data_IF_973133160669
#
_entry.id   IF_973133160669
#
_cell.length_a   1.000
_cell.length_b   1.000
_cell.length_c   1.000
_cell.angle_alpha   90.00
_cell.angle_beta   90.00
_cell.angle_gamma   90.00
#
_symmetry.space_group_name_H-M   'P 1'
#
loop_
_entity.id
_entity.type
_entity.pdbx_description
1 polymer ?
#
# COMPACT_ATOMS: atom_id res chain seq x y z
N UNK A 1 5.17 4.83 2.12
CA UNK A 1 3.90 5.12 3.37
C UNK A 1 3.29 6.77 3.46
N UNK A 2 4.55 7.44 3.97
CA UNK A 2 4.22 8.73 4.13
C UNK A 2 3.90 10.01 2.44
N UNK A 3 4.67 9.17 1.24
CA UNK A 3 4.22 10.11 -0.02
C UNK A 3 3.12 9.25 -0.65
N UNK A 4 2.52 8.44 0.32
CA UNK A 4 1.79 7.28 -0.39
C UNK A 4 0.22 7.55 0.25
N UNK A 5 -0.33 8.14 1.23
CA UNK A 5 -1.29 8.37 2.27
C UNK A 5 -1.13 9.55 2.69
N UNK A 6 -1.68 10.68 2.34
CA UNK A 6 -1.55 11.79 3.05
C UNK A 6 -2.60 11.52 4.75
N UNK A 7 -1.74 11.48 6.10
CA UNK A 7 -2.56 11.59 7.03
C UNK A 7 -3.63 12.36 7.26
N UNK A 8 -3.57 13.79 7.02
CA UNK A 8 -4.12 14.98 6.76
C UNK A 8 -5.71 14.73 7.13
N UNK A 9 -5.62 13.70 5.92
CA UNK A 9 -6.96 13.58 5.84
C UNK A 9 -8.03 12.66 7.12
N UNK A 10 -7.29 12.93 8.01
CA UNK A 10 -8.08 11.59 9.11
C UNK A 10 -8.31 12.70 10.19
N UNK A 11 -7.46 13.77 10.07
CA UNK A 11 -7.00 15.01 11.61
C UNK A 11 -9.19 15.20 11.83
N UNK A 12 -9.90 15.93 10.38
CA UNK A 12 -11.70 15.92 11.04
C UNK A 12 -11.63 15.10 12.37
N UNK A 13 -11.40 13.95 11.67
CA UNK A 13 -11.92 12.71 12.44
C UNK A 13 -11.30 12.56 13.84
N UNK A 14 -10.23 12.59 13.76
CA UNK A 14 -9.50 12.23 15.26
C UNK A 14 -9.88 13.63 16.05
N UNK A 15 -10.01 14.82 15.53
CA UNK A 15 -10.37 15.79 16.48
C UNK A 15 -11.68 15.89 16.63
N UNK A 16 -12.79 15.23 16.15
CA UNK A 16 -13.97 15.18 16.45
C UNK A 16 -13.85 14.08 17.34
N UNK A 17 -13.22 12.88 17.76
CA UNK A 17 -13.18 11.69 18.47
C UNK A 17 -12.29 12.00 19.88
N UNK A 18 -11.44 12.99 19.40
CA UNK A 18 -10.53 12.77 20.79
C UNK A 18 -11.42 14.53 21.59
N UNK A 19 -12.10 15.54 21.08
CA UNK A 19 -12.90 16.35 22.06
C UNK A 19 -11.70 17.17 22.56
N UNK A 20 -10.47 17.36 22.40
CA UNK A 20 -9.75 17.91 23.46
C UNK A 20 -10.13 19.74 23.39
N UNK A 21 -10.15 19.61 24.82
CA UNK A 21 -10.53 21.07 25.67
C UNK A 21 -9.78 22.26 24.63
N UNK A 22 -10.01 23.55 24.36
CA UNK A 22 -9.09 24.23 23.88
C UNK A 22 -8.12 25.01 24.49
N UNK A 23 -7.60 24.56 25.58
CA UNK A 23 -6.66 24.92 26.38
C UNK A 23 -6.73 25.89 27.48
N UNK A 24 -8.06 26.76 27.56
CA UNK A 24 -8.28 28.11 28.39
C UNK A 24 -8.28 27.10 29.57
N UNK A 25 -8.08 26.33 30.41
CA UNK A 25 -8.00 25.47 31.73
C UNK A 25 -6.46 25.29 31.75
N UNK A 26 -5.74 25.76 30.88
CA UNK A 26 -3.93 25.40 31.22
C UNK A 26 -3.56 24.08 31.03
N UNK A 27 -2.45 23.90 30.98
CA UNK A 27 -1.74 22.73 30.86
C UNK A 27 -0.94 22.06 29.33
N UNK A 28 -0.56 20.97 29.70
CA UNK A 28 0.81 21.05 28.74
C UNK A 28 -0.27 20.51 27.36
N UNK A 29 -0.04 20.78 26.71
CA UNK A 29 -0.51 20.97 24.71
C UNK A 29 -0.57 19.56 24.75
N UNK A 30 -1.31 18.65 24.16
CA UNK A 30 -1.69 17.46 23.32
C UNK A 30 -0.98 17.37 22.36
N UNK A 31 -0.15 15.99 21.93
CA UNK A 31 0.41 16.06 20.86
C UNK A 31 -0.38 16.08 19.33
N UNK A 32 0.03 16.31 18.50
CA UNK A 32 -0.76 16.12 17.02
C UNK A 32 -1.62 14.90 17.51
N UNK A 33 -2.57 15.32 16.60
CA UNK A 33 -3.55 14.03 16.83
C UNK A 33 -3.05 13.03 15.53
N UNK A 34 -2.86 13.46 14.26
CA UNK A 34 -2.10 12.83 13.12
C UNK A 34 -1.05 11.84 13.43
N UNK A 35 0.19 12.35 13.94
CA UNK A 35 1.41 11.83 14.80
C UNK A 35 0.74 10.26 15.18
N UNK A 36 0.05 10.93 16.65
CA UNK A 36 -0.13 9.68 17.35
C UNK A 36 -1.27 8.71 16.95
N UNK A 37 -2.11 9.11 15.72
CA UNK A 37 -2.35 8.17 14.92
C UNK A 37 -1.59 7.27 13.92
N UNK A 38 -0.71 7.90 13.38
CA UNK A 38 0.63 7.27 13.19
C UNK A 38 1.45 6.32 13.70
N UNK A 39 1.68 6.51 14.83
CA UNK A 39 1.77 5.75 15.69
C UNK A 39 1.40 4.85 16.20
N UNK A 40 -0.20 4.17 15.98
CA UNK A 40 -1.42 3.62 16.17
C UNK A 40 -1.00 2.83 15.13
N UNK A 41 -0.93 3.01 13.88
CA UNK A 41 -0.52 2.56 12.47
C UNK A 41 0.83 1.63 12.67
N UNK A 42 1.91 1.99 12.77
CA UNK A 42 2.72 1.39 13.62
C UNK A 42 2.78 0.32 14.20
N UNK A 43 1.63 0.43 15.52
CA UNK A 43 1.98 -0.34 16.13
C UNK A 43 1.18 -1.31 15.57
N UNK A 44 -0.21 -1.41 15.25
CA UNK A 44 -0.86 -2.26 14.60
C UNK A 44 -0.14 -3.08 13.44
N UNK A 45 0.62 -2.59 12.44
CA UNK A 45 1.42 -3.07 11.54
C UNK A 45 2.45 -4.09 12.24
N UNK A 46 3.50 -3.67 13.22
CA UNK A 46 4.48 -4.63 13.74
C UNK A 46 4.28 -5.39 14.83
N UNK A 47 2.82 -5.18 15.31
CA UNK A 47 2.43 -6.26 16.27
C UNK A 47 3.11 -5.74 18.11
N UNK A 48 2.91 -4.24 17.96
CA UNK A 48 3.88 -3.93 19.23
C UNK A 48 3.29 -3.84 20.03
N UNK A 49 3.26 -4.01 21.26
CA UNK A 49 2.95 -3.43 22.84
C UNK A 49 3.13 -1.34 22.95
N UNK A 50 2.61 -1.09 23.98
CA UNK A 50 2.58 0.69 23.91
C UNK A 50 4.43 0.95 23.96
N UNK A 51 4.96 0.00 25.06
CA UNK A 51 6.59 0.12 25.90
C UNK A 51 7.13 -0.15 24.55
N UNK A 52 6.96 -1.01 23.86
CA UNK A 52 7.97 -2.17 22.86
C UNK A 52 7.81 -0.55 21.93
N UNK A 53 6.78 0.31 21.49
CA UNK A 53 6.31 1.32 20.53
C UNK A 53 7.51 2.28 20.46
N UNK A 54 7.20 2.48 22.34
CA UNK A 54 8.14 4.03 22.86
C UNK A 54 9.59 4.05 22.46
N UNK A 55 9.76 2.71 22.77
CA UNK A 55 11.50 2.07 23.31
C UNK A 55 12.07 1.87 21.61
N UNK A 56 10.96 1.67 20.71
CA UNK A 56 11.42 1.44 19.08
C UNK A 56 11.33 2.77 18.25
N UNK A 57 10.34 3.69 18.67
CA UNK A 57 10.47 5.19 17.99
C UNK A 57 11.83 5.82 18.02
N UNK A 58 12.44 5.75 19.79
CA UNK A 58 13.78 6.52 19.85
C UNK A 58 14.54 5.67 19.46
N UNK A 59 14.75 4.42 19.19
CA UNK A 59 15.74 3.43 18.70
C UNK A 59 15.75 3.60 16.71
N UNK A 60 15.16 3.45 15.85
CA UNK A 60 15.45 3.20 15.07
C UNK A 60 14.46 4.36 14.01
N UNK A 61 15.39 5.39 13.52
CA UNK A 61 15.53 6.45 12.72
C UNK A 61 14.25 6.07 11.36
N UNK A 62 14.10 4.83 10.79
CA UNK A 62 13.28 4.62 9.83
C UNK A 62 11.29 4.75 10.81
N UNK A 63 11.40 4.95 11.72
CA UNK A 63 10.19 5.07 12.93
C UNK A 63 10.01 6.84 12.93
N UNK A 64 11.34 7.47 13.40
CA UNK A 64 11.06 8.72 13.22
C UNK A 64 10.91 9.68 12.08
N UNK A 65 11.41 8.73 10.91
CA UNK A 65 11.09 9.45 9.72
C UNK A 65 9.98 9.27 9.06
N UNK A 66 9.07 8.35 9.23
CA UNK A 66 7.86 7.99 9.42
C UNK A 66 7.04 9.11 9.82
N UNK A 67 7.17 9.18 11.22
CA UNK A 67 6.55 10.03 11.99
C UNK A 67 7.06 11.65 11.57
N UNK A 68 7.82 11.96 10.94
CA UNK A 68 8.44 13.44 11.25
C UNK A 68 9.21 13.65 11.99
N UNK A 69 9.35 12.87 12.99
CA UNK A 69 10.52 13.62 14.01
C UNK A 69 11.57 13.36 13.68
N UNK A 70 12.17 14.44 13.99
CA UNK A 70 13.66 14.78 14.33
C UNK A 70 14.38 14.14 15.62
N UNK A 71 15.80 14.16 15.79
CA UNK A 71 16.34 13.39 17.01
C UNK A 71 16.12 14.24 18.14
N UNK A 72 16.14 15.53 18.27
CA UNK A 72 15.80 16.60 19.61
C UNK A 72 13.89 16.17 19.62
N UNK A 73 13.28 15.55 19.06
CA UNK A 73 11.89 15.99 19.06
C UNK A 73 11.70 14.82 20.11
N UNK A 74 10.41 15.57 20.73
CA UNK A 74 9.60 14.92 22.22
C UNK A 74 9.18 13.45 21.50
N UNK A 75 9.33 11.86 21.87
CA UNK A 75 8.38 10.77 21.77
C UNK A 75 7.23 10.89 22.77
N UNK A 76 6.44 10.94 22.47
CA UNK A 76 5.27 10.30 23.00
C UNK A 76 5.63 9.10 23.82
N UNK A 77 5.05 8.88 25.25
CA UNK A 77 5.50 7.43 25.47
C UNK A 77 4.33 6.48 25.95
N UNK A 78 4.78 5.01 26.61
CA UNK A 78 3.75 4.34 26.25
C UNK A 78 2.26 4.68 27.02
N UNK A 79 2.20 5.57 28.18
CA UNK A 79 0.73 5.98 28.59
C UNK A 79 0.34 6.72 28.14
N UNK A 80 1.18 7.62 27.03
CA UNK A 80 0.34 8.71 26.04
C UNK A 80 -0.28 8.11 25.18
N UNK A 81 0.23 6.57 24.46
CA UNK A 81 -0.31 5.85 23.54
C UNK A 81 -1.54 5.35 24.08
N UNK A 82 -1.09 4.90 25.03
CA UNK A 82 -2.41 3.88 25.65
C UNK A 82 -3.59 4.96 25.73
N UNK A 83 -3.42 5.90 26.44
CA UNK A 83 -4.74 7.22 26.64
C UNK A 83 -5.31 7.21 25.41
N UNK A 84 -4.12 7.78 24.60
CA UNK A 84 -4.66 8.03 23.42
C UNK A 84 -5.51 7.05 22.69
N UNK A 85 -5.56 6.09 22.18
CA UNK A 85 -5.85 4.64 21.89
C UNK A 85 -7.32 4.76 22.60
N UNK A 86 -7.48 4.45 23.84
CA UNK A 86 -8.74 4.93 25.14
C UNK A 86 -9.63 5.87 24.62
N UNK A 87 -8.88 6.59 24.17
CA UNK A 87 -10.04 7.85 24.05
C UNK A 87 -10.93 7.54 22.45
N UNK A 88 -9.69 6.85 21.47
CA UNK A 88 -10.66 6.87 20.50
C UNK A 88 -11.34 5.72 20.45
N UNK A 89 -11.21 4.48 21.19
CA UNK A 89 -11.71 3.55 21.58
C UNK A 89 -13.30 4.03 22.11
N UNK A 90 -13.77 4.28 22.99
CA UNK A 90 -14.36 5.54 23.93
C UNK A 90 -15.44 6.13 22.97
N UNK A 91 -14.76 6.71 22.19
CA UNK A 91 -15.56 7.38 20.82
C UNK A 91 -16.32 6.63 19.65
N UNK A 92 -15.78 5.20 19.85
CA UNK A 92 -16.12 4.05 18.53
C UNK A 92 -15.36 4.86 17.22
N UNK A 93 -14.03 5.45 17.42
CA UNK A 93 -13.32 5.42 16.39
C UNK A 93 -12.41 5.22 15.73
N UNK A 94 -11.70 3.82 16.47
CA UNK A 94 -10.52 3.36 16.19
C UNK A 94 -11.24 2.67 14.69
N UNK A 95 -12.69 1.76 14.74
CA UNK A 95 -12.93 0.90 13.51
C UNK A 95 -13.08 1.99 12.21
N UNK A 96 -13.85 2.86 12.50
CA UNK A 96 -13.57 3.46 11.62
C UNK A 96 -12.93 4.56 10.57
N UNK A 97 -11.88 4.53 11.59
CA UNK A 97 -10.55 5.69 10.99
C UNK A 97 -9.46 4.19 10.18
N UNK A 98 -9.52 3.10 11.05
CA UNK A 98 -9.03 1.94 10.40
C UNK A 98 -9.12 1.44 9.35
N UNK A 99 -10.46 1.39 9.19
CA UNK A 99 -11.54 1.23 7.75
C UNK A 99 -10.68 1.88 6.34
N UNK A 100 -11.14 3.73 7.47
CA UNK A 100 -10.99 4.66 5.73
C UNK A 100 -9.53 4.57 5.52
N UNK A 101 -8.19 3.89 6.86
CA UNK A 101 -6.85 3.62 6.17
C UNK A 101 -7.21 2.66 4.96
N UNK A 102 -7.58 1.73 5.77
CA UNK A 102 -7.15 0.14 4.96
C UNK A 102 -8.10 0.75 3.31
N UNK A 103 -9.02 1.48 3.15
CA UNK A 103 -9.88 2.22 1.55
C UNK A 103 -8.41 2.90 1.39
N UNK A 104 -8.28 3.89 1.65
CA UNK A 104 -6.88 4.32 1.38
C UNK A 104 -6.00 3.88 0.88
N UNK A 105 -5.34 3.06 1.49
CA UNK A 105 -4.60 2.15 0.83
C UNK A 105 -4.88 1.33 -0.36
N UNK A 106 -5.72 0.64 -0.31
CA UNK A 106 -6.41 0.32 -1.47
C UNK A 106 -6.50 1.00 -2.93
N UNK A 107 -7.29 1.81 -2.40
CA UNK A 107 -7.31 3.11 -3.25
C UNK A 107 -6.21 3.68 -4.04
N UNK A 108 -5.02 3.56 -2.93
CA UNK A 108 -3.04 3.72 -3.88
C UNK A 108 -2.65 2.17 -4.34
N UNK A 109 -3.77 1.45 -4.36
CA UNK A 109 -3.15 0.29 -5.18
C UNK A 109 -2.35 -0.80 -4.09
N UNK A 110 -2.78 -0.50 -2.94
CA UNK A 110 -1.57 -1.13 -1.44
C UNK A 110 -2.85 -2.23 -1.25
N UNK A 111 -2.24 -3.48 -0.60
CA UNK A 111 -3.23 -4.39 -0.42
C UNK A 111 -2.12 -4.83 1.29
N UNK A 112 -3.14 -4.10 1.89
CA UNK A 112 -2.30 -4.17 3.40
C UNK A 112 -2.85 -6.19 3.72
N UNK A 113 -2.00 -7.07 3.86
CA UNK A 113 -1.66 -8.09 4.55
C UNK A 113 -1.53 -7.84 6.00
N UNK A 114 -2.34 -8.35 6.61
CA UNK A 114 -2.22 -7.82 8.02
C UNK A 114 -1.28 -9.47 8.98
N UNK A 115 -0.37 -9.43 9.34
CA UNK A 115 0.53 -9.69 10.21
C UNK A 115 1.88 -9.89 10.37
N UNK A 116 2.61 -9.73 9.59
CA UNK A 116 4.05 -9.28 9.67
C UNK A 116 4.67 -8.19 9.58
N UNK A 117 5.39 -7.38 10.09
CA UNK A 117 6.31 -7.08 9.74
C UNK A 117 7.99 -6.82 10.26
N UNK A 118 8.59 -7.91 10.00
CA UNK A 118 9.75 -7.80 9.83
C UNK A 118 9.63 -6.64 8.00
N UNK A 119 10.39 -5.66 8.29
CA UNK A 119 11.02 -4.98 6.49
C UNK A 119 9.67 -5.41 5.86
N UNK A 120 8.50 -4.03 5.77
CA UNK A 120 7.79 -4.17 4.72
C UNK A 120 8.43 -3.65 3.39
N UNK A 121 9.09 -5.04 3.12
CA UNK A 121 9.40 -5.24 1.22
C UNK A 121 7.49 -5.12 0.80
N UNK A 122 7.59 -3.86 -0.55
CA UNK A 122 6.06 -3.37 -0.86
C UNK A 122 6.49 -4.78 -1.87
N UNK A 123 5.78 -5.68 -1.34
CA UNK A 123 5.65 -6.58 -2.65
C UNK A 123 4.73 -6.54 -3.98
N UNK A 124 5.03 -5.74 -4.80
CA UNK A 124 4.25 -5.51 -5.92
C UNK A 124 3.12 -7.32 -5.95
N UNK A 125 2.02 -6.78 -6.95
CA UNK A 125 1.12 -8.02 -6.65
C UNK A 125 1.52 -8.61 -7.88
N UNK A 126 1.94 -10.49 -7.47
CA UNK A 126 2.50 -11.41 -8.56
C UNK A 126 2.31 -11.01 -9.95
N UNK A 127 2.91 -10.20 -10.96
CA UNK A 127 2.42 -9.81 -12.33
C UNK A 127 2.94 -11.62 -13.10
N UNK A 128 1.95 -11.79 -12.96
CA UNK A 128 1.76 -13.67 -14.09
C UNK A 128 2.08 -13.02 -15.60
N UNK A 129 3.30 -13.54 -16.11
CA UNK A 129 3.64 -13.24 -17.36
C UNK A 129 3.33 -14.62 -17.92
N UNK A 130 2.75 -15.21 -18.88
CA UNK A 130 2.49 -16.09 -19.68
C UNK A 130 3.61 -16.26 -20.65
N UNK A 131 3.99 -17.65 -20.97
CA UNK A 131 5.37 -17.99 -21.71
C UNK A 131 5.17 -17.60 -23.19
N UNK A 132 6.08 -18.01 -24.02
CA UNK A 132 5.94 -17.44 -25.55
C UNK A 132 4.78 -19.31 -25.72
N UNK A 133 5.54 -20.58 -25.42
CA UNK A 133 4.51 -21.83 -25.40
C UNK A 133 3.38 -21.79 -24.93
N UNK A 134 2.81 -21.33 -23.57
CA UNK A 134 1.76 -21.19 -22.75
C UNK A 134 0.90 -20.09 -23.95
N UNK A 135 1.48 -19.07 -24.85
CA UNK A 135 0.41 -18.05 -25.28
C UNK A 135 0.44 -18.58 -26.67
N UNK A 136 1.12 -19.63 -27.20
CA UNK A 136 0.68 -20.77 -28.44
C UNK A 136 -0.03 -21.63 -28.38
N UNK A 137 -0.34 -22.19 -27.79
CA UNK A 137 -1.20 -23.37 -26.87
C UNK A 137 -2.98 -22.11 -26.71
N UNK A 138 -2.72 -21.34 -26.43
CA UNK A 138 -3.99 -20.49 -25.90
C UNK A 138 -4.36 -19.69 -27.22
N UNK A 139 -3.46 -19.62 -28.71
CA UNK A 139 -3.84 -19.17 -29.53
C UNK A 139 -4.73 -20.15 -30.25
N UNK A 140 -4.09 -21.31 -30.12
CA UNK A 140 -4.53 -22.45 -30.85
C UNK A 140 -5.75 -22.74 -30.18
N UNK A 141 -6.48 -22.18 -29.22
CA UNK A 141 -8.08 -22.89 -28.17
C UNK A 141 -7.20 -24.08 -27.30
N UNK A 142 -6.24 -24.52 -27.14
CA UNK A 142 -6.11 -25.43 -26.15
C UNK A 142 -5.30 -24.79 -24.78
N UNK A 143 -5.50 -25.46 -23.90
CA UNK A 143 -5.29 -25.29 -21.96
C UNK A 143 -4.10 -26.00 -22.17
N UNK A 144 -2.77 -25.37 -21.91
CA UNK A 144 -1.44 -25.62 -21.53
C UNK A 144 -1.73 -26.55 -20.01
N UNK A 145 -0.81 -28.19 -20.69
CA UNK A 145 -0.71 -29.19 -19.69
C UNK A 145 -0.58 -28.92 -18.44
N UNK A 146 0.04 -28.16 -18.03
CA UNK A 146 0.67 -27.83 -16.52
C UNK A 146 -0.58 -26.15 -16.17
N UNK A 147 -1.48 -26.07 -16.81
CA UNK A 147 -2.49 -25.58 -16.13
C UNK A 147 -3.79 -25.94 -15.23
N UNK A 148 -3.96 -27.92 -16.09
CA UNK A 148 -5.01 -28.27 -15.67
C UNK A 148 -4.53 -29.04 -14.54
N UNK A 149 -3.77 -29.04 -13.59
CA UNK A 149 -3.66 -29.25 -12.45
C UNK A 149 -3.94 -28.07 -11.01
N UNK A 150 -3.80 -27.10 -11.22
CA UNK A 150 -3.96 -25.84 -11.40
C UNK A 150 -5.17 -24.77 -11.52
N UNK A 151 -5.83 -25.07 -10.89
CA UNK A 151 -7.72 -24.38 -10.68
C UNK A 151 -7.35 -22.70 -10.68
N UNK A 152 -6.55 -22.47 -9.41
CA UNK A 152 -6.08 -21.01 -8.78
C UNK A 152 -5.65 -20.04 -10.10
N UNK A 153 -4.66 -20.88 -10.83
CA UNK A 153 -4.07 -20.53 -12.20
C UNK A 153 -4.84 -20.12 -13.19
N UNK A 154 -5.75 -21.33 -13.42
CA UNK A 154 -7.12 -20.79 -14.61
C UNK A 154 -8.21 -19.81 -14.40
N UNK A 155 -8.70 -19.98 -13.00
CA UNK A 155 -9.35 -18.70 -12.26
C UNK A 155 -8.88 -17.27 -12.81
N UNK A 156 -7.52 -16.78 -12.42
CA UNK A 156 -7.02 -16.00 -12.52
C UNK A 156 -6.27 -15.12 -14.11
N UNK A 157 -6.18 -16.41 -14.90
CA UNK A 157 -6.12 -15.99 -16.51
C UNK A 157 -7.13 -15.75 -17.47
N UNK A 158 -7.15 -14.81 -17.98
CA UNK A 158 -8.11 -14.45 -19.00
C UNK A 158 -7.82 -14.92 -20.09
N UNK A 159 -8.34 -15.97 -20.68
CA UNK A 159 -8.28 -17.30 -22.40
C UNK A 159 -8.61 -16.66 -23.14
N UNK A 160 -9.90 -15.30 -23.13
CA UNK A 160 -10.42 -14.76 -24.16
C UNK A 160 -10.14 -13.32 -24.56
N UNK A 161 -8.79 -13.20 -23.99
CA UNK A 161 -8.47 -11.81 -24.20
C UNK A 161 -7.41 -12.11 -25.39
N UNK A 162 -7.61 -11.31 -26.63
CA UNK A 162 -7.18 -11.45 -28.27
C UNK A 162 -6.29 -9.89 -27.72
N UNK A 163 -5.22 -9.76 -28.91
CA UNK A 163 -4.62 -8.85 -28.69
C UNK A 163 -4.08 -9.11 -30.36
N UNK A 164 -4.18 -7.45 -30.36
CA UNK A 164 -3.98 -6.85 -32.01
C UNK A 164 -2.72 -6.99 -32.44
N UNK A 165 -1.73 -7.28 -33.29
CA UNK A 165 -0.16 -6.85 -33.74
C UNK A 165 -0.90 -5.71 -34.83
N UNK A 166 -0.32 -4.73 -34.59
CA UNK A 166 -0.12 -3.20 -35.27
C UNK A 166 1.32 -3.18 -35.38
N UNK A 167 1.57 -3.50 -36.53
CA UNK A 167 3.35 -3.35 -37.60
C UNK A 167 3.28 -2.25 -37.53
N UNK A 168 4.02 -1.34 -37.06
CA UNK A 168 4.07 0.41 -37.86
C UNK A 168 5.49 0.17 -39.00
N UNK A 169 5.66 0.54 -40.45
CA UNK A 169 6.70 0.86 -41.09
C UNK A 169 7.79 1.44 -40.44
N UNK A 170 8.92 0.01 -40.42
CA UNK A 170 10.12 1.18 -39.84
C UNK A 170 10.42 2.30 -41.30
N UNK A 171 10.82 3.00 -40.41
CA UNK A 171 11.91 4.26 -41.78
C UNK A 171 13.13 3.56 -42.24
N UNK A 172 13.08 4.00 -43.21
CA UNK A 172 15.01 3.16 -43.81
C UNK A 172 16.08 3.44 -43.96
N UNK A 173 16.29 2.90 -43.24
CA UNK A 173 17.69 3.40 -42.75
C UNK A 173 19.10 3.75 -43.68
N UNK A 174 20.20 4.48 -44.60
CA UNK A 174 20.50 5.11 -45.30
C UNK A 174 21.29 4.08 -45.93
N UNK A 175 22.00 3.32 -45.54
CA UNK A 175 22.53 1.59 -46.20
C UNK A 175 21.60 1.18 -46.63
N UNK A 176 20.28 0.92 -47.44
CA UNK A 176 19.75 -0.07 -47.71
C UNK A 176 18.91 -1.14 -47.47
N UNK A 177 19.72 -1.32 -46.25
CA UNK A 177 18.98 -2.70 -45.39
C UNK A 177 17.95 -2.29 -44.78
N UNK A 178 16.65 -2.81 -44.55
CA UNK A 178 15.55 -2.94 -44.00
C UNK A 178 16.03 -3.38 -42.44
N UNK A 179 16.04 -2.36 -41.66
CA UNK A 179 15.98 -3.71 -39.84
C UNK A 179 14.97 -3.82 -39.91
N UNK A 180 14.92 -5.06 -38.92
CA UNK A 180 13.28 -5.90 -38.62
C UNK A 180 12.90 -5.48 -36.92
N UNK A 181 12.50 -4.00 -37.63
CA UNK A 181 11.94 -3.34 -35.89
C UNK A 181 10.73 -3.61 -35.89
N UNK A 182 9.96 -4.22 -35.10
CA UNK A 182 8.83 -4.85 -34.59
C UNK A 182 8.99 -4.40 -33.63
N UNK A 183 8.19 -2.99 -33.82
CA UNK A 183 7.06 -2.39 -32.53
C UNK A 183 6.05 -2.94 -32.27
N UNK A 184 5.71 -4.24 -31.43
CA UNK A 184 4.33 -4.67 -31.34
C UNK A 184 3.38 -4.25 -29.79
N UNK A 185 2.69 -3.24 -30.17
CA UNK A 185 1.61 -2.23 -30.09
C UNK A 185 0.45 -3.38 -29.14
N UNK A 186 0.62 -3.62 -27.98
CA UNK A 186 -0.61 -5.31 -27.81
C UNK A 186 -2.22 -4.10 -28.02
N UNK A 187 -3.00 -3.95 -28.79
CA UNK A 187 -4.70 -3.31 -28.75
C UNK A 187 -5.67 -4.33 -28.11
N UNK A 188 -6.00 -3.76 -26.91
CA UNK A 188 -7.19 -4.81 -26.29
C UNK A 188 -8.34 -4.19 -26.41
N UNK A 189 -9.33 -5.23 -27.27
CA UNK A 189 -10.70 -5.30 -27.86
C UNK A 189 -11.65 -6.18 -26.92
N UNK A 190 -12.80 -6.22 -26.44
CA UNK A 190 -13.58 -7.12 -26.02
C UNK A 190 -14.50 -6.91 -27.33
N UNK A 191 -14.85 -7.97 -27.95
CA UNK A 191 -15.66 -8.40 -29.02
C UNK A 191 -17.15 -8.36 -28.58
#
# INVERSE_FOLDING_TARGET
FSRTVDFEVFRPDLEKALAYSDGSKGGRPPFDPVLMFKILVIQTLNNLSDERTEYLINDRLSFMRFLGLRLSDRVPDAKTVWLFRERLTQAGAIERLFDRFDTTLRNAGYLPMSGQILDATLVAAPKQRNTNAEKADLRAGRLPEDWQDKPAKLAHKDRHARWTLKFTKAKRQDDGTMPSSDLAIPFFGYK
#
